data_IF_967222633152
#
_entry.id   IF_967222633152
#
_cell.length_a   1.000
_cell.length_b   1.000
_cell.length_c   1.000
_cell.angle_alpha   90.00
_cell.angle_beta   90.00
_cell.angle_gamma   90.00
#
_symmetry.space_group_name_H-M   'P 1'
#
loop_
_entity.id
_entity.type
_entity.pdbx_description
1 polymer ?
#
# COMPACT_ATOMS: atom_id res chain seq x y z
N UNK A 1 -4.68 -18.85 -16.29
CA UNK A 1 -4.45 -18.66 -14.86
C UNK A 1 -5.14 -17.50 -14.14
N UNK A 2 -5.69 -17.66 -13.28
CA UNK A 2 -5.59 -16.66 -11.93
C UNK A 2 -4.56 -16.65 -10.70
N UNK A 3 -3.50 -15.75 -10.53
CA UNK A 3 -2.84 -16.13 -9.28
C UNK A 3 -3.54 -14.75 -8.54
N UNK A 4 -3.16 -15.36 -7.08
CA UNK A 4 -3.31 -14.17 -6.28
C UNK A 4 -2.17 -13.75 -5.04
N UNK A 5 -1.96 -12.58 -4.47
CA UNK A 5 -1.06 -12.01 -3.91
C UNK A 5 -1.12 -11.99 -2.23
N UNK A 6 -0.70 -12.67 -1.36
CA UNK A 6 -1.04 -12.82 -0.50
C UNK A 6 -0.16 -11.91 0.56
N UNK A 7 -0.99 -10.50 1.18
CA UNK A 7 -0.38 -9.53 1.35
C UNK A 7 -0.22 -9.90 3.49
N UNK A 8 0.66 -9.63 4.24
CA UNK A 8 0.29 -9.57 5.61
C UNK A 8 0.97 -8.57 5.99
N UNK A 9 0.86 -7.83 6.89
CA UNK A 9 1.72 -6.56 7.41
C UNK A 9 1.37 -7.00 9.12
N UNK A 10 1.05 -7.71 9.41
CA UNK A 10 0.70 -8.41 10.82
C UNK A 10 1.96 -8.49 11.75
N UNK A 11 2.16 -8.23 12.79
CA UNK A 11 3.87 -8.10 13.04
C UNK A 11 4.04 -9.45 13.44
N UNK A 12 3.37 -10.38 13.72
CA UNK A 12 3.86 -11.72 13.81
C UNK A 12 4.39 -12.77 12.78
N UNK A 13 3.58 -12.28 11.69
CA UNK A 13 4.04 -12.66 10.50
C UNK A 13 4.00 -11.97 8.89
N UNK A 14 4.87 -10.95 8.77
CA UNK A 14 5.07 -10.22 7.68
C UNK A 14 5.62 -10.81 6.45
N UNK A 15 4.61 -10.96 6.01
CA UNK A 15 4.47 -12.04 4.47
C UNK A 15 4.25 -11.61 3.06
N UNK A 16 4.83 -12.10 2.00
CA UNK A 16 3.93 -12.05 0.94
C UNK A 16 4.39 -12.71 -0.08
N UNK A 17 3.49 -13.12 -0.89
CA UNK A 17 3.73 -14.62 -1.44
C UNK A 17 2.51 -14.70 -2.60
N UNK A 18 2.84 -15.48 -4.10
CA UNK A 18 2.15 -15.93 -4.97
C UNK A 18 1.23 -17.00 -4.63
N UNK A 19 0.08 -17.29 -4.56
CA UNK A 19 -0.87 -18.52 -4.24
C UNK A 19 -1.96 -18.40 -4.88
N UNK A 20 -2.39 -20.00 -5.81
CA UNK A 20 -4.16 -20.10 -6.05
C UNK A 20 -4.80 -19.68 -5.13
N UNK A 21 -4.96 -19.74 -3.87
CA UNK A 21 -5.68 -20.00 -2.70
C UNK A 21 -6.59 -18.73 -2.73
N UNK A 22 -7.55 -18.91 -3.46
CA UNK A 22 -7.89 -17.61 -2.81
C UNK A 22 -9.04 -17.64 -1.56
N UNK A 23 -8.43 -16.10 -1.02
CA UNK A 23 -8.76 -16.24 0.40
C UNK A 23 -10.30 -16.33 0.91
N UNK A 24 -10.74 -17.19 1.36
CA UNK A 24 -12.69 -17.21 1.82
C UNK A 24 -13.01 -16.70 2.82
N UNK A 25 -12.18 -15.99 3.42
CA UNK A 25 -12.55 -14.97 4.85
C UNK A 25 -13.53 -13.92 4.27
N UNK A 26 -14.47 -13.36 5.17
CA UNK A 26 -15.56 -12.61 4.68
C UNK A 26 -14.86 -11.05 4.72
N UNK A 27 -14.23 -10.53 3.86
CA UNK A 27 -13.55 -9.03 3.81
C UNK A 27 -14.45 -7.66 4.82
N UNK A 28 -13.68 -7.84 5.42
CA UNK A 28 -14.43 -6.72 6.97
C UNK A 28 -14.48 -5.37 6.28
N UNK A 29 -15.33 -4.64 5.91
CA UNK A 29 -15.77 -3.38 4.92
C UNK A 29 -15.21 -2.41 5.91
N UNK A 30 -13.53 -1.84 5.32
CA UNK A 30 -13.15 -0.62 6.18
C UNK A 30 -13.09 0.59 5.08
N UNK A 31 -12.93 1.82 5.62
CA UNK A 31 -13.00 2.86 4.43
C UNK A 31 -11.88 2.93 3.32
N UNK A 32 -10.93 2.59 3.84
CA UNK A 32 -9.47 2.19 2.97
C UNK A 32 -9.57 1.02 1.89
N UNK A 33 -9.91 -0.30 2.09
CA UNK A 33 -10.21 -1.49 1.35
C UNK A 33 -11.58 -1.02 0.45
N UNK A 34 -12.37 0.05 0.54
CA UNK A 34 -13.57 0.76 -0.16
C UNK A 34 -12.62 1.00 -0.85
N UNK A 35 -11.59 2.13 -0.58
CA UNK A 35 -11.15 2.95 -1.48
C UNK A 35 -10.34 2.28 -2.60
N UNK A 36 -9.80 1.73 -2.12
CA UNK A 36 -8.88 0.49 -3.16
C UNK A 36 -9.56 -0.07 -4.03
N UNK A 37 -10.79 -1.11 -3.59
CA UNK A 37 -11.54 -1.44 -4.41
C UNK A 37 -12.74 -0.49 -5.30
N UNK A 38 -12.52 0.69 -5.32
CA UNK A 38 -12.95 1.55 -5.93
C UNK A 38 -12.20 2.26 -6.87
N UNK A 39 -10.90 2.17 -6.73
CA UNK A 39 -9.50 2.67 -7.54
C UNK A 39 -8.44 1.72 -8.37
N UNK A 40 -8.71 0.56 -7.75
CA UNK A 40 -7.69 -0.43 -8.23
C UNK A 40 -8.41 -1.39 -8.98
N UNK A 41 -9.47 -1.67 -8.69
CA UNK A 41 -9.88 -2.82 -8.97
C UNK A 41 -10.15 -2.67 -10.82
N UNK A 42 -9.81 -3.93 -11.16
CA UNK A 42 -9.33 -4.00 -13.16
C UNK A 42 -8.17 -3.13 -13.40
N UNK A 43 -7.56 -2.68 -12.77
CA UNK A 43 -6.27 -1.78 -12.84
C UNK A 43 -5.29 -2.91 -13.25
N UNK A 44 -4.02 -2.53 -13.98
CA UNK A 44 -2.50 -3.06 -13.95
C UNK A 44 -1.66 -2.47 -13.01
N UNK A 45 -0.87 -4.01 -12.82
CA UNK A 45 0.30 -3.63 -11.97
C UNK A 45 1.61 -3.39 -12.85
N UNK A 46 1.99 -2.27 -13.27
CA UNK A 46 2.92 -1.87 -14.11
C UNK A 46 4.03 -2.36 -13.73
N UNK A 47 4.53 -1.87 -12.43
CA UNK A 47 5.78 -2.30 -11.48
C UNK A 47 5.43 -2.37 -10.30
N UNK A 48 6.67 -2.98 -9.54
CA UNK A 48 6.86 -3.73 -8.16
C UNK A 48 8.03 -3.23 -7.89
N UNK A 49 8.26 -1.85 -7.28
CA UNK A 49 9.66 -1.35 -6.83
C UNK A 49 10.01 -1.83 -4.89
N UNK A 50 11.25 -2.20 -5.17
CA UNK A 50 11.67 -2.24 -3.77
C UNK A 50 12.53 -1.02 -3.61
N UNK A 51 13.06 0.00 -2.98
CA UNK A 51 13.50 0.90 -2.53
C UNK A 51 14.46 0.72 -1.62
N UNK A 52 15.69 1.14 -2.04
CA UNK A 52 16.48 0.99 -0.72
C UNK A 52 17.01 -0.45 -0.28
N UNK A 53 16.50 -1.84 -0.71
CA UNK A 53 16.31 -2.52 -0.27
C UNK A 53 15.94 -2.62 1.06
N UNK A 54 14.74 -1.91 1.68
CA UNK A 54 14.11 -1.84 2.83
C UNK A 54 13.09 -2.61 2.90
N UNK A 55 12.31 -2.92 4.09
CA UNK A 55 11.19 -4.27 3.69
C UNK A 55 9.83 -2.94 3.02
N UNK A 56 10.04 -2.39 2.21
CA UNK A 56 8.92 -1.38 1.72
C UNK A 56 8.47 -2.01 0.44
N UNK A 57 7.38 -2.30 -0.25
CA UNK A 57 7.25 -2.24 -2.05
C UNK A 57 6.08 -1.21 -1.96
N UNK A 58 6.71 -1.05 -3.57
CA UNK A 58 5.92 0.24 -3.91
C UNK A 58 5.04 -0.76 -5.41
N UNK A 59 3.93 -0.62 -5.27
CA UNK A 59 3.38 -1.57 -6.18
C UNK A 59 2.45 -0.07 -7.65
N UNK A 60 3.22 -0.27 -7.93
CA UNK A 60 2.71 1.03 -9.37
C UNK A 60 1.94 0.12 -10.61
N UNK A 61 0.40 1.06 -9.95
CA UNK A 61 -0.81 0.25 -10.64
C UNK A 61 -1.42 1.73 -11.79
N UNK A 62 -1.55 0.85 -12.55
CA UNK A 62 -2.46 2.12 -13.60
C UNK A 62 -4.04 1.42 -13.34
N UNK A 63 -4.88 2.51 -12.86
CA UNK A 63 -6.26 2.18 -12.89
C UNK A 63 -7.04 1.69 -14.05
N UNK A 64 -8.37 0.99 -13.98
CA UNK A 64 -8.82 0.84 -15.43
C UNK A 64 -9.39 2.13 -15.25
N UNK A 65 -9.87 2.49 -16.66
CA UNK A 65 -10.59 3.72 -16.88
C UNK A 65 -11.27 3.56 -18.34
N UNK A 66 -12.40 3.56 -18.55
CA UNK A 66 -13.31 3.23 -20.01
C UNK A 66 -12.93 4.50 -21.31
N UNK A 67 -12.71 5.58 -20.57
CA UNK A 67 -12.81 7.12 -21.20
C UNK A 67 -11.38 7.74 -20.85
N UNK A 68 -10.19 8.27 -21.29
CA UNK A 68 -9.33 9.69 -21.06
C UNK A 68 -8.47 8.58 -20.65
N UNK A 69 -7.21 9.69 -20.00
CA UNK A 69 -6.27 9.08 -19.79
C UNK A 69 -6.33 9.05 -17.70
N UNK A 70 -5.96 7.65 -16.94
CA UNK A 70 -5.79 8.17 -15.66
C UNK A 70 -4.20 8.24 -15.02
N UNK A 71 -3.78 8.95 -14.09
CA UNK A 71 -2.58 8.84 -13.73
C UNK A 71 -2.29 7.17 -12.92
N UNK A 72 -1.06 6.87 -12.91
CA UNK A 72 -1.12 5.66 -11.95
C UNK A 72 -1.36 6.28 -10.19
N UNK A 73 -1.42 5.29 -9.88
CA UNK A 73 -1.74 4.95 -8.29
C UNK A 73 -0.28 4.11 -7.61
N UNK A 74 -0.39 4.39 -6.74
CA UNK A 74 1.14 3.99 -5.85
C UNK A 74 0.57 3.25 -4.20
N UNK A 75 0.56 1.33 -4.39
CA UNK A 75 -0.03 1.03 -3.10
C UNK A 75 1.23 1.05 -2.26
N UNK A 76 1.97 1.47 -1.48
CA UNK A 76 3.01 1.09 -0.60
C UNK A 76 2.56 -0.04 0.21
N UNK A 77 3.50 -0.62 0.51
CA UNK A 77 3.27 -2.21 1.79
C UNK A 77 4.35 -1.63 2.32
N UNK A 78 4.08 -1.47 4.06
CA UNK A 78 5.21 -1.73 4.42
C UNK A 78 5.39 -2.56 5.63
N UNK A 79 6.49 -3.26 6.01
CA UNK A 79 6.53 -4.28 6.95
C UNK A 79 7.40 -4.05 7.69
N UNK A 80 6.74 -3.26 8.63
CA UNK A 80 7.76 -2.71 9.69
C UNK A 80 7.21 -2.89 11.11
N UNK A 81 6.83 -4.10 11.44
CA UNK A 81 6.33 -4.75 12.53
C UNK A 81 4.83 -3.90 13.30
N UNK A 82 5.25 -3.37 14.73
CA UNK A 82 3.93 -2.86 14.90
C UNK A 82 3.47 -1.90 14.24
N UNK A 83 4.52 -1.13 13.54
CA UNK A 83 4.11 0.24 13.02
C UNK A 83 4.16 -0.19 11.22
N UNK A 84 3.85 -1.56 10.81
CA UNK A 84 3.49 -1.77 9.11
C UNK A 84 2.23 -1.39 9.16
N UNK A 85 2.17 -1.10 7.85
CA UNK A 85 1.18 0.03 7.39
C UNK A 85 0.79 -0.40 5.42
N UNK A 86 -0.69 -0.18 4.75
CA UNK A 86 -0.59 -0.29 3.58
C UNK A 86 -1.22 1.12 3.12
N UNK A 87 -0.82 1.55 2.04
CA UNK A 87 -0.73 2.75 1.68
C UNK A 87 -1.35 3.38 -0.16
N UNK A 88 -2.29 4.06 0.20
CA UNK A 88 -2.84 4.28 -1.40
C UNK A 88 -1.79 6.00 -1.32
N UNK A 89 -1.53 6.27 -2.61
CA UNK A 89 -0.64 7.46 -3.03
C UNK A 89 -0.76 7.50 -4.33
N UNK A 90 -1.02 8.78 -4.57
CA UNK A 90 -1.61 9.54 -6.18
C UNK A 90 0.23 9.28 -6.97
N UNK A 91 0.43 9.56 -8.02
CA UNK A 91 1.51 9.80 -8.82
C UNK A 91 2.51 10.56 -7.94
N UNK A 92 1.98 11.43 -8.01
CA UNK A 92 3.11 12.57 -7.49
C UNK A 92 3.25 12.10 -5.39
N UNK A 93 3.14 11.11 -4.91
CA UNK A 93 3.17 10.78 -3.69
C UNK A 93 2.64 11.30 -2.88
N UNK A 94 1.41 12.01 -3.48
CA UNK A 94 0.17 12.71 -2.17
C UNK A 94 -0.18 11.01 -1.46
N UNK A 95 -0.44 11.23 -0.45
CA UNK A 95 -1.43 10.29 0.25
C UNK A 95 -2.84 10.18 0.01
N UNK A 96 -3.59 9.39 -0.53
CA UNK A 96 -5.41 9.33 -0.01
C UNK A 96 -5.65 8.61 0.62
N UNK A 97 -4.91 7.44 1.20
CA UNK A 97 -5.34 6.73 2.19
C UNK A 97 -4.40 5.74 3.12
N UNK A 98 -4.69 4.96 4.03
CA UNK A 98 -4.31 3.83 4.20
C UNK A 98 -4.70 3.01 5.55
N UNK A 99 -4.33 2.18 5.70
CA UNK A 99 -4.45 1.25 6.87
C UNK A 99 -4.47 1.96 8.42
N UNK A 100 -3.79 2.59 8.60
CA UNK A 100 -3.14 2.86 9.87
C UNK A 100 -2.92 4.64 9.34
N UNK A 101 -3.84 5.31 9.57
CA UNK A 101 -3.70 7.00 9.48
C UNK A 101 -3.15 7.42 10.70
N UNK A 102 -1.28 8.11 10.60
CA UNK A 102 -0.90 8.80 11.17
C UNK A 102 -0.58 10.30 11.55
N UNK A 103 -1.36 11.10 12.42
CA UNK A 103 -0.92 12.39 12.32
C UNK A 103 0.21 12.69 13.31
N UNK A 104 0.51 14.28 13.76
CA UNK A 104 1.55 14.34 14.44
C UNK A 104 1.39 14.19 15.76
N UNK A 105 0.65 13.79 16.96
CA UNK A 105 0.45 13.25 17.61
C UNK A 105 1.05 12.23 18.04
N UNK A 106 0.63 11.16 17.03
CA UNK A 106 1.03 9.32 16.77
C UNK A 106 2.80 9.34 16.25
N UNK A 107 3.15 10.77 15.51
CA UNK A 107 4.65 10.54 14.91
C UNK A 107 5.10 11.89 14.67
N UNK A 108 6.06 12.27 15.20
CA UNK A 108 6.74 13.82 15.12
C UNK A 108 7.49 13.48 13.65
N UNK A 109 7.96 12.24 12.88
CA UNK A 109 8.66 12.25 12.04
C UNK A 109 7.94 12.67 10.78
N UNK A 110 6.65 11.82 10.49
CA UNK A 110 6.19 11.83 9.56
C UNK A 110 4.92 11.51 9.72
N UNK A 111 3.35 12.21 8.92
CA UNK A 111 2.45 12.20 9.07
C UNK A 111 2.33 11.50 7.72
N UNK A 112 1.18 10.25 7.75
CA UNK A 112 0.76 9.44 7.24
C UNK A 112 -0.73 9.75 7.16
N UNK A 113 -1.22 11.06 6.17
CA UNK A 113 -2.90 11.49 6.06
C UNK A 113 -3.50 12.27 4.88
N UNK A 114 -4.20 11.94 4.54
CA UNK A 114 -5.16 12.38 3.21
C UNK A 114 -4.38 13.80 3.14
N UNK A 115 -3.55 13.92 1.47
CA UNK A 115 -3.32 15.44 1.13
C UNK A 115 -1.83 15.29 1.52
N UNK A 116 -1.51 14.67 2.54
CA UNK A 116 -0.05 14.77 3.07
C UNK A 116 1.30 14.18 1.83
N UNK A 117 2.36 14.72 1.36
CA UNK A 117 3.39 13.62 0.91
C UNK A 117 3.98 12.67 1.41
N UNK A 118 3.70 11.45 0.90
CA UNK A 118 4.27 10.56 1.46
C UNK A 118 5.83 10.59 2.01
N UNK A 119 6.65 10.36 2.93
CA UNK A 119 8.00 10.07 3.52
C UNK A 119 8.11 8.70 4.01
N UNK A 120 9.04 8.18 3.31
CA UNK A 120 9.09 6.82 3.91
C UNK A 120 9.26 6.59 5.45
N UNK A 121 9.28 5.26 5.82
CA UNK A 121 9.83 4.95 7.23
C UNK A 121 11.59 5.75 7.28
N UNK A 122 12.11 5.90 8.91
CA UNK A 122 13.76 6.68 8.54
C UNK A 122 14.34 5.27 8.21
N UNK A 123 14.80 5.69 7.08
CA UNK A 123 16.11 4.14 6.67
C UNK A 123 17.14 3.81 8.25
N UNK A 124 16.85 2.63 7.90
CA UNK A 124 17.56 1.70 9.01
C UNK A 124 19.10 1.81 8.46
N UNK A 125 19.52 2.96 8.57
CA UNK A 125 21.05 2.72 8.77
C UNK A 125 21.57 2.40 9.48
N UNK A 126 21.65 0.58 9.99
CA UNK A 126 22.74 0.22 10.75
C UNK A 126 23.52 0.83 12.16
N UNK A 127 23.00 0.19 13.25
CA UNK A 127 23.63 0.67 14.62
C UNK A 127 25.47 0.61 14.69
#
# INVERSE_FOLDING_TARGET
>A
ETFYIHISIDPSLPEIYFTELKNRQKTISSPFLTLLQNQLKGGKILDIEHPNFDRILHFIIRPYQKFGKVQNKILVVEFMGKHGNMILLKEDKTVETSIKLIDCNISRYREIMPGKLYIPPPSQSIL
#
